data_IF_329221260983
#
_entry.id   IF_329221260983
#
_cell.length_a   1.000
_cell.length_b   1.000
_cell.length_c   1.000
_cell.angle_alpha   90.00
_cell.angle_beta   90.00
_cell.angle_gamma   90.00
#
_symmetry.space_group_name_H-M   'P 1'
#
loop_
_entity.id
_entity.type
_entity.pdbx_description
1 polymer ?
#
# COMPACT_ATOMS: atom_id res chain seq x y z
N UNK A 1 -24.92 -34.45 -64.53
CA UNK A 1 -26.04 -33.79 -63.75
C UNK A 1 -26.20 -34.13 -62.55
N UNK A 2 -25.84 -33.77 -61.33
CA UNK A 2 -26.55 -33.78 -60.29
C UNK A 2 -25.21 -34.52 -59.50
N UNK A 3 -24.63 -34.43 -58.44
CA UNK A 3 -24.10 -33.56 -57.62
C UNK A 3 -25.55 -33.97 -56.07
N UNK A 4 -24.99 -35.02 -55.30
CA UNK A 4 -25.49 -35.48 -53.96
C UNK A 4 -25.08 -36.52 -53.94
N UNK A 5 -24.12 -36.55 -52.40
CA UNK A 5 -24.06 -37.51 -51.23
C UNK A 5 -22.94 -37.02 -50.29
N UNK A 6 -23.23 -35.65 -49.65
CA UNK A 6 -22.35 -35.44 -48.74
C UNK A 6 -22.99 -35.89 -47.72
N UNK A 7 -21.61 -36.11 -46.36
CA UNK A 7 -22.11 -36.76 -44.89
C UNK A 7 -22.12 -37.63 -44.51
N UNK A 8 -21.19 -38.64 -43.93
CA UNK A 8 -21.77 -39.57 -43.09
C UNK A 8 -20.30 -40.27 -42.46
N UNK A 9 -19.69 -39.81 -41.80
CA UNK A 9 -18.76 -40.26 -40.68
C UNK A 9 -17.65 -39.55 -40.82
N UNK A 10 -17.69 -38.75 -39.73
CA UNK A 10 -16.33 -37.78 -38.63
C UNK A 10 -16.79 -37.40 -37.28
N UNK A 11 -17.72 -37.77 -36.77
CA UNK A 11 -18.15 -36.94 -35.42
C UNK A 11 -18.44 -38.11 -34.41
N UNK A 12 -17.47 -38.98 -33.82
CA UNK A 12 -17.35 -39.78 -32.88
C UNK A 12 -16.00 -39.84 -32.55
N UNK A 13 -15.54 -38.80 -31.91
CA UNK A 13 -14.71 -38.55 -30.68
C UNK A 13 -15.33 -37.90 -29.34
N UNK A 14 -16.08 -38.72 -28.30
CA UNK A 14 -16.07 -38.70 -27.34
C UNK A 14 -15.01 -37.98 -26.86
N UNK A 15 -14.93 -36.36 -26.69
CA UNK A 15 -13.85 -35.84 -25.57
C UNK A 15 -14.94 -35.81 -24.57
N UNK A 16 -14.83 -36.08 -23.35
CA UNK A 16 -15.16 -35.50 -21.93
C UNK A 16 -14.42 -33.94 -21.49
N UNK A 17 -15.49 -33.71 -21.95
CA UNK A 17 -15.27 -32.20 -21.23
C UNK A 17 -16.14 -32.33 -20.23
N UNK A 18 -15.13 -32.40 -18.90
CA UNK A 18 -14.96 -31.76 -17.73
C UNK A 18 -15.82 -30.79 -17.53
N UNK A 19 -17.44 -29.92 -17.32
CA UNK A 19 -17.68 -29.29 -17.13
C UNK A 19 -17.26 -28.81 -15.76
N UNK A 20 -16.27 -27.83 -15.70
CA UNK A 20 -16.07 -27.56 -14.13
C UNK A 20 -16.88 -26.29 -14.34
N UNK A 21 -17.84 -26.28 -13.48
CA UNK A 21 -19.34 -25.82 -12.94
C UNK A 21 -18.21 -24.36 -12.29
N UNK A 22 -17.66 -23.46 -12.80
CA UNK A 22 -17.29 -22.50 -12.40
C UNK A 22 -18.74 -22.10 -11.93
N UNK A 23 -19.02 -21.71 -10.58
CA UNK A 23 -20.15 -21.37 -9.81
C UNK A 23 -19.93 -19.65 -10.35
N UNK A 24 -20.76 -18.94 -11.41
CA UNK A 24 -20.47 -17.63 -11.14
C UNK A 24 -21.44 -16.97 -10.61
N UNK A 25 -21.17 -16.44 -9.58
CA UNK A 25 -21.48 -15.64 -8.26
C UNK A 25 -21.78 -14.33 -8.84
N UNK A 26 -22.47 -13.89 -8.92
CA UNK A 26 -23.08 -12.87 -9.80
C UNK A 26 -22.44 -11.46 -8.64
N UNK A 27 -21.13 -10.91 -9.20
CA UNK A 27 -20.92 -9.56 -8.49
C UNK A 27 -19.80 -9.85 -6.91
N UNK A 28 -18.45 -9.40 -7.52
CA UNK A 28 -17.71 -9.09 -6.77
C UNK A 28 -16.32 -8.30 -8.07
N UNK A 29 -16.32 -6.96 -7.59
CA UNK A 29 -15.32 -6.19 -8.16
C UNK A 29 -14.53 -6.60 -8.83
N UNK A 30 -14.16 -5.59 -10.10
CA UNK A 30 -12.98 -6.09 -11.23
C UNK A 30 -12.12 -4.49 -10.14
N UNK A 31 -11.40 -4.99 -9.83
CA UNK A 31 -10.39 -4.29 -9.33
C UNK A 31 -8.93 -4.43 -9.94
N UNK A 32 -8.59 -3.88 -10.73
CA UNK A 32 -7.91 -3.64 -11.64
C UNK A 32 -6.22 -2.95 -10.53
N UNK A 33 -6.34 -2.83 -9.34
CA UNK A 33 -5.41 -2.37 -8.90
C UNK A 33 -4.28 -3.35 -8.24
N UNK A 34 -4.65 -4.80 -7.76
CA UNK A 34 -3.78 -5.69 -7.16
C UNK A 34 -2.54 -6.18 -8.64
N UNK A 35 -1.78 -5.18 -8.71
CA UNK A 35 -0.43 -5.50 -9.55
C UNK A 35 0.32 -5.05 -8.68
N UNK A 36 0.79 -6.31 -8.21
CA UNK A 36 2.49 -6.64 -7.37
C UNK A 36 2.31 -5.87 -5.72
N UNK A 37 1.49 -6.31 -5.40
CA UNK A 37 2.04 -6.64 -3.12
C UNK A 37 1.82 -8.47 -3.40
N UNK A 38 3.34 -8.75 -3.31
CA UNK A 38 3.57 -10.24 -2.84
C UNK A 38 3.52 -10.04 -0.76
N UNK A 39 2.82 -9.17 -0.04
CA UNK A 39 3.04 -9.03 0.73
C UNK A 39 2.45 -9.69 2.18
N UNK A 40 2.84 -10.10 3.07
CA UNK A 40 1.66 -10.59 4.36
C UNK A 40 0.84 -9.60 4.10
N UNK A 41 -0.49 -10.29 4.59
CA UNK A 41 -1.94 -9.98 5.03
C UNK A 41 -2.30 -10.77 5.93
N UNK A 42 -2.15 -9.49 7.28
CA UNK A 42 -3.38 -9.72 8.74
C UNK A 42 -4.16 -8.96 8.77
N UNK A 43 -5.40 -9.44 9.46
CA UNK A 43 -6.56 -8.80 10.27
C UNK A 43 -6.28 -8.01 11.39
N UNK A 44 -6.39 -6.99 11.58
CA UNK A 44 -6.24 -6.10 12.80
C UNK A 44 -7.87 -6.06 13.83
N UNK A 45 -8.67 -6.33 14.62
CA UNK A 45 -9.44 -6.35 15.44
C UNK A 45 -9.47 -4.96 15.84
N UNK A 46 -8.99 -3.41 15.26
CA UNK A 46 -9.14 -2.47 15.42
C UNK A 46 -9.94 -1.60 14.06
N UNK A 47 -10.46 -0.42 14.46
CA UNK A 47 -10.41 0.47 13.62
C UNK A 47 -9.30 1.25 12.98
N UNK A 48 -9.36 1.72 11.92
CA UNK A 48 -8.12 2.30 10.94
C UNK A 48 -7.34 3.07 12.18
N UNK A 49 -7.86 3.52 12.46
CA UNK A 49 -7.56 5.04 13.79
C UNK A 49 -6.26 4.01 14.66
N UNK A 50 -7.09 3.33 15.12
CA UNK A 50 -5.88 2.33 16.00
C UNK A 50 -5.08 1.62 15.59
N UNK A 51 -5.95 1.25 13.91
CA UNK A 51 -4.99 0.27 13.27
C UNK A 51 -3.66 1.16 12.72
N UNK A 52 -3.71 2.09 12.63
CA UNK A 52 -2.72 3.39 12.18
C UNK A 52 -1.50 3.65 13.60
N UNK A 53 -2.28 3.57 14.82
CA UNK A 53 -1.09 3.66 15.56
C UNK A 53 -0.69 2.64 15.97
N UNK A 54 -1.26 1.60 15.81
CA UNK A 54 -0.79 0.03 16.30
C UNK A 54 0.97 -0.12 15.09
N UNK A 55 0.04 0.19 13.72
CA UNK A 55 1.45 0.49 12.84
C UNK A 55 2.32 1.20 13.30
N UNK A 56 2.07 2.68 13.96
CA UNK A 56 3.08 3.58 14.04
C UNK A 56 4.15 3.23 15.33
N UNK A 57 3.36 2.64 16.28
CA UNK A 57 3.87 2.01 17.40
C UNK A 57 4.81 0.78 17.37
N UNK A 58 3.99 -0.28 16.44
CA UNK A 58 4.73 -1.20 16.46
C UNK A 58 6.18 -1.06 15.33
N UNK A 59 6.26 -0.34 14.08
CA UNK A 59 7.59 0.10 13.19
C UNK A 59 8.49 0.84 14.61
N UNK A 60 7.96 1.63 15.53
CA UNK A 60 9.18 2.72 15.89
C UNK A 60 9.78 1.32 17.04
N UNK A 61 9.63 0.50 17.72
CA UNK A 61 9.16 -0.27 18.13
C UNK A 61 10.81 -1.81 17.62
N UNK A 62 10.57 -1.58 16.23
CA UNK A 62 11.54 -2.11 15.58
C UNK A 62 12.73 -0.74 15.10
N UNK A 63 12.75 -0.03 15.33
CA UNK A 63 13.43 1.30 14.70
C UNK A 63 13.40 1.91 13.33
N UNK A 64 11.94 1.66 12.72
CA UNK A 64 11.62 2.24 11.97
C UNK A 64 10.34 3.01 11.85
N UNK A 65 10.24 3.99 10.69
CA UNK A 65 9.41 5.29 11.27
C UNK A 65 8.47 4.99 9.73
N UNK A 66 7.23 5.66 10.12
CA UNK A 66 6.69 5.68 8.73
C UNK A 66 7.20 7.20 8.33
N UNK A 67 7.78 7.06 6.83
CA UNK A 67 8.42 7.74 6.04
C UNK A 67 7.69 8.78 5.31
N UNK A 68 6.46 8.12 4.83
CA UNK A 68 5.36 8.91 4.24
C UNK A 68 3.98 8.26 4.47
N UNK A 69 2.54 8.98 4.53
CA UNK A 69 1.30 8.64 5.05
C UNK A 69 0.53 9.44 3.86
N UNK A 70 -0.17 8.40 3.05
CA UNK A 70 -0.90 8.62 2.11
C UNK A 70 -2.38 8.31 2.77
N UNK A 71 -3.24 8.89 2.49
CA UNK A 71 -5.01 8.54 2.63
C UNK A 71 -5.44 8.30 1.56
N UNK A 72 -6.34 7.09 1.25
CA UNK A 72 -6.73 6.52 -0.36
C UNK A 72 -8.25 6.24 0.33
N UNK A 73 -8.73 5.43 -1.05
CA UNK A 73 -10.01 5.46 -0.27
C UNK A 73 -10.10 4.18 0.65
N UNK A 74 -10.85 4.07 1.27
CA UNK A 74 -11.07 3.40 2.89
C UNK A 74 -9.94 2.87 3.28
N UNK A 75 -8.93 4.02 3.73
CA UNK A 75 -7.43 2.77 3.76
C UNK A 75 -6.43 3.88 3.68
N UNK A 76 -5.00 3.76 4.20
CA UNK A 76 -4.06 4.19 3.85
C UNK A 76 -2.92 3.29 3.44
N UNK A 77 -2.54 3.99 2.67
CA UNK A 77 -0.37 3.47 2.15
C UNK A 77 0.20 4.39 2.78
N UNK A 78 1.26 3.88 3.25
CA UNK A 78 2.39 4.16 4.31
C UNK A 78 3.73 3.73 3.26
N UNK A 79 4.69 4.11 3.04
CA UNK A 79 6.04 4.32 3.22
C UNK A 79 6.53 4.27 3.91
N UNK A 80 7.83 3.45 4.99
CA UNK A 80 8.50 3.15 6.19
C UNK A 80 9.54 3.04 5.74
N UNK A 81 10.35 3.36 6.61
CA UNK A 81 11.75 3.05 6.90
C UNK A 81 12.79 3.72 7.83
N UNK A 82 14.20 2.63 7.41
CA UNK A 82 15.61 3.70 8.25
C UNK A 82 16.42 4.22 7.63
N UNK A 83 17.13 3.98 6.25
CA UNK A 83 17.99 4.07 5.57
C UNK A 83 18.67 2.59 4.73
N UNK A 84 18.16 1.81 6.20
CA UNK A 84 18.79 0.56 5.88
C UNK A 84 17.62 -0.58 4.86
N UNK A 85 16.68 -0.44 5.79
CA UNK A 85 15.61 -1.43 5.41
C UNK A 85 14.30 -0.21 4.66
N UNK A 86 13.60 -0.12 3.80
CA UNK A 86 12.58 0.33 3.43
C UNK A 86 11.53 -0.53 2.92
N UNK A 87 10.33 -0.02 2.98
CA UNK A 87 9.35 -0.71 2.45
C UNK A 87 7.70 0.02 2.40
N UNK A 88 6.96 -1.42 2.09
CA UNK A 88 5.75 -0.70 2.56
C UNK A 88 4.09 -0.80 3.14
N UNK A 89 3.46 -0.44 3.54
CA UNK A 89 2.30 -1.04 4.05
C UNK A 89 0.95 -0.42 4.05
N UNK A 90 -0.30 -1.19 3.63
CA UNK A 90 -1.43 -0.90 2.89
C UNK A 90 -2.30 -1.37 3.95
N UNK A 91 -2.83 -0.45 4.65
CA UNK A 91 -4.38 -0.80 5.68
C UNK A 91 -5.54 -0.70 4.83
N UNK A 92 -6.25 -1.63 5.07
CA UNK A 92 -7.51 -1.30 4.37
C UNK A 92 -9.17 -1.52 5.31
N UNK A 93 -9.58 -0.88 5.34
CA UNK A 93 -11.16 -0.97 6.20
C UNK A 93 -11.48 -2.06 5.76
N UNK A 94 -12.15 -2.84 6.62
CA UNK A 94 -12.90 -3.90 6.43
C UNK A 94 -14.59 -3.80 6.68
N UNK A 95 -14.28 -3.74 7.81
CA UNK A 95 -15.54 -2.82 8.84
C UNK A 95 -15.44 -1.74 9.58
N UNK A 96 -16.30 -1.12 10.15
CA UNK A 96 -16.09 -0.16 11.27
C UNK A 96 -15.07 -0.70 12.44
N UNK A 97 -14.77 -1.73 12.72
CA UNK A 97 -14.02 -2.51 13.21
C UNK A 97 -12.57 -3.49 13.21
N UNK A 98 -12.38 -3.46 11.52
CA UNK A 98 -11.85 -4.49 11.08
C UNK A 98 -10.84 -3.74 10.47
N UNK A 99 -9.74 -3.86 10.13
CA UNK A 99 -8.49 -3.50 8.88
C UNK A 99 -7.73 -4.51 8.59
N UNK A 100 -7.76 -4.93 7.37
CA UNK A 100 -6.42 -5.61 6.88
C UNK A 100 -5.34 -4.96 6.77
N UNK A 101 -4.26 -5.15 7.37
CA UNK A 101 -2.60 -4.63 6.93
C UNK A 101 -2.04 -5.83 5.85
N UNK A 102 -1.29 -5.27 4.71
CA UNK A 102 -0.70 -5.59 3.96
C UNK A 102 0.79 -5.40 4.02
N UNK A 103 1.95 -5.90 4.22
CA UNK A 103 3.68 -5.30 4.45
C UNK A 103 4.23 -6.17 3.78
N UNK A 104 5.06 -5.28 2.72
CA UNK A 104 6.22 -5.34 1.86
C UNK A 104 7.24 -5.04 2.47
N UNK A 105 8.30 -5.58 2.77
CA UNK A 105 9.70 -5.09 2.96
C UNK A 105 11.06 -5.54 1.87
N UNK A 106 11.89 -4.25 1.88
CA UNK A 106 12.79 -4.73 1.17
C UNK A 106 14.20 -4.24 1.54
N UNK A 107 14.86 -4.86 1.33
CA UNK A 107 16.90 -3.97 1.02
C UNK A 107 17.24 -3.88 0.13
N UNK A 108 17.44 -2.72 -0.55
CA UNK A 108 17.57 -2.62 -2.02
C UNK A 108 16.37 -3.07 -2.92
N UNK A 109 17.30 -3.88 -3.99
CA UNK A 109 16.21 -4.81 -4.56
C UNK A 109 15.33 -6.21 -4.17
N UNK A 110 16.25 -6.53 -2.55
CA UNK A 110 15.52 -7.57 -2.31
C UNK A 110 14.61 -8.04 -0.91
N UNK A 111 13.34 -8.59 -1.54
CA UNK A 111 12.31 -9.11 -0.47
C UNK A 111 13.25 -9.60 0.40
N UNK A 112 12.47 -9.23 1.87
CA UNK A 112 12.80 -9.27 3.10
C UNK A 112 11.61 -10.20 3.78
N UNK A 113 10.90 -11.17 3.35
CA UNK A 113 10.41 -12.16 3.67
C UNK A 113 9.99 -12.06 5.58
N UNK A 114 10.96 -12.88 6.09
CA UNK A 114 11.20 -12.37 7.43
C UNK A 114 11.03 -11.36 8.84
N UNK A 115 11.43 -10.07 7.72
CA UNK A 115 10.89 -8.64 8.74
C UNK A 115 9.62 -8.62 8.57
N UNK A 116 8.95 -9.02 7.13
CA UNK A 116 7.61 -8.65 7.26
C UNK A 116 6.28 -9.38 7.98
N UNK A 117 6.73 -10.64 8.54
CA UNK A 117 6.62 -11.74 9.38
C UNK A 117 7.07 -10.52 10.84
N UNK A 118 8.31 -10.14 11.26
CA UNK A 118 8.57 -9.44 12.52
C UNK A 118 7.55 -8.83 12.35
N UNK A 119 7.52 -7.47 11.39
CA UNK A 119 6.40 -6.40 11.12
C UNK A 119 5.05 -6.65 11.79
N UNK A 120 4.67 -7.97 10.97
CA UNK A 120 2.81 -8.49 11.27
C UNK A 120 3.45 -8.58 13.02
N UNK A 121 4.25 -9.20 13.76
CA UNK A 121 4.03 -9.75 14.56
C UNK A 121 4.22 -8.71 15.55
N UNK A 122 4.99 -7.96 15.74
CA UNK A 122 5.25 -6.65 16.34
C UNK A 122 4.12 -5.21 16.52
N UNK A 123 3.34 -5.73 15.34
CA UNK A 123 2.11 -4.45 15.08
C UNK A 123 0.97 -5.38 15.52
N UNK A 124 0.93 -6.35 15.68
CA UNK A 124 -0.33 -7.38 16.26
C UNK A 124 -0.12 -7.33 17.76
N UNK A 125 1.30 -7.55 18.04
CA UNK A 125 1.42 -7.39 19.56
C UNK A 125 0.64 -5.92 20.65
N UNK A 126 1.08 -5.25 19.81
CA UNK A 126 0.65 -3.35 19.94
C UNK A 126 -0.67 -3.39 19.65
N UNK A 127 -1.17 -4.03 18.82
CA UNK A 127 -2.77 -4.06 18.58
C UNK A 127 -3.80 -4.64 19.78
N UNK A 128 -2.95 -6.06 20.42
CA UNK A 128 -3.82 -6.24 21.42
C UNK A 128 -3.80 -5.72 22.73
N UNK A 129 -2.72 -4.54 23.09
CA UNK A 129 -3.17 -3.89 23.74
C UNK A 129 -3.54 -2.13 23.77
N UNK A 130 -3.86 -1.99 22.51
CA UNK A 130 -3.98 -0.41 21.80
C UNK A 130 -5.18 0.08 23.02
N UNK A 131 -5.33 1.38 23.07
CA UNK A 131 -6.54 2.01 23.91
C UNK A 131 -7.29 2.60 22.96
N UNK A 132 -8.54 2.52 23.21
CA UNK A 132 -9.63 3.04 22.61
C UNK A 132 -9.12 4.95 22.33
N UNK A 133 -8.55 5.14 22.96
CA UNK A 133 -7.95 6.74 22.60
C UNK A 133 -6.83 6.89 21.81
N UNK A 134 -6.27 5.75 21.15
CA UNK A 134 -4.77 5.39 20.59
C UNK A 134 -5.18 6.39 18.98
N UNK A 135 -4.39 6.71 18.97
CA UNK A 135 -4.20 7.73 17.68
C UNK A 135 -2.72 7.58 16.87
N UNK A 136 -2.83 8.03 15.53
CA UNK A 136 -1.93 7.66 15.02
C UNK A 136 -0.96 9.61 15.47
N UNK A 137 0.53 9.71 16.22
CA UNK A 137 0.72 10.82 16.13
C UNK A 137 1.35 11.46 14.90
N UNK A 138 1.45 12.83 14.40
CA UNK A 138 1.37 13.52 13.28
C UNK A 138 2.53 14.55 14.04
N UNK A 139 3.05 14.35 14.88
CA UNK A 139 3.74 14.92 15.67
C UNK A 139 4.96 15.15 14.98
N UNK A 140 5.94 16.30 14.14
CA UNK A 140 6.81 16.34 13.37
C UNK A 140 6.44 15.70 12.30
N UNK A 141 5.45 15.61 11.76
CA UNK A 141 5.26 15.22 10.24
C UNK A 141 4.78 16.59 9.52
N UNK A 142 4.69 16.70 7.95
CA UNK A 142 4.74 18.20 7.08
C UNK A 142 3.71 17.30 6.38
N UNK A 143 3.02 18.29 5.56
CA UNK A 143 1.93 18.20 4.66
C UNK A 143 2.51 17.79 3.10
N UNK A 144 1.92 16.88 2.40
CA UNK A 144 2.14 16.56 1.05
C UNK A 144 1.07 17.88 0.24
N UNK A 145 1.08 17.65 -0.66
CA UNK A 145 0.31 18.91 -1.52
C UNK A 145 0.63 18.24 -3.03
N UNK A 146 -1.02 18.53 -4.04
CA UNK A 146 -1.25 17.86 -5.18
C UNK A 146 -0.43 19.22 -6.28
N UNK A 147 0.31 20.75 -5.78
CA UNK A 147 0.34 20.97 -6.89
C UNK A 147 1.65 21.78 -5.42
N UNK A 148 2.45 22.90 -6.12
CA UNK A 148 3.62 23.20 -5.80
C UNK A 148 2.89 24.41 -5.03
N UNK A 149 1.46 24.28 -4.48
CA UNK A 149 0.92 25.86 -3.55
C UNK A 149 0.19 25.15 -2.19
N UNK A 150 0.41 25.94 -1.35
CA UNK A 150 0.04 25.01 0.03
C UNK A 150 -1.46 25.35 0.01
N UNK A 151 -2.05 26.08 -0.54
CA UNK A 151 -3.62 26.01 -1.02
C UNK A 151 -3.91 25.49 -1.95
N UNK A 152 -3.26 24.30 -2.54
CA UNK A 152 -4.03 23.32 -3.28
C UNK A 152 -3.80 21.88 -2.18
N UNK A 153 -4.59 21.05 -2.86
CA UNK A 153 -5.09 19.65 -1.90
C UNK A 153 -4.00 18.86 -1.39
N UNK A 154 -4.55 18.74 0.10
CA UNK A 154 -3.32 17.93 0.84
C UNK A 154 -3.69 16.39 0.61
N UNK A 155 -2.64 15.81 0.42
CA UNK A 155 -2.31 14.38 -0.45
C UNK A 155 -2.07 13.18 0.59
N UNK A 156 -1.50 14.15 1.79
CA UNK A 156 -1.20 12.79 2.78
C UNK A 156 0.27 13.55 3.44
N UNK A 157 0.98 12.97 4.35
CA UNK A 157 2.04 13.59 5.66
C UNK A 157 3.26 12.88 4.89
N UNK A 158 4.20 13.60 5.22
CA UNK A 158 5.70 12.69 5.53
C UNK A 158 6.45 13.45 6.68
N UNK A 159 7.58 12.25 7.33
CA UNK A 159 8.25 12.64 8.21
C UNK A 159 9.80 13.66 7.56
N UNK A 160 9.77 14.77 7.93
CA UNK A 160 11.37 15.30 7.55
C UNK A 160 12.50 14.94 7.90
N UNK A 161 13.32 14.50 7.64
CA UNK A 161 14.98 14.30 7.46
C UNK A 161 15.06 12.78 7.70
N UNK A 162 14.04 11.77 7.01
CA UNK A 162 13.71 10.25 6.52
C UNK A 162 14.33 10.77 5.16
N UNK A 163 15.07 9.59 4.46
CA UNK A 163 15.44 8.87 3.09
C UNK A 163 14.48 8.98 2.61
N UNK A 164 14.33 9.71 1.39
CA UNK A 164 13.03 9.69 0.19
C UNK A 164 13.41 10.44 -0.88
N UNK A 165 12.73 9.97 -1.85
CA UNK A 165 12.91 9.73 -3.04
C UNK A 165 12.50 10.78 -3.79
N UNK A 166 13.02 11.82 -4.05
CA UNK A 166 12.90 13.70 -4.61
C UNK A 166 13.37 14.09 -5.41
N UNK A 167 12.68 14.48 -6.50
CA UNK A 167 13.27 15.76 -7.46
C UNK A 167 13.09 16.81 -7.26
N UNK A 168 13.95 17.64 -7.57
CA UNK A 168 13.81 19.61 -7.64
C UNK A 168 12.90 19.70 -9.10
N UNK A 169 11.98 21.04 -8.26
CA UNK A 169 11.02 21.38 -9.34
C UNK A 169 11.57 22.55 -10.05
N UNK A 170 10.69 23.32 -10.67
CA UNK A 170 10.95 24.26 -11.46
C UNK A 170 10.67 25.62 -10.57
N UNK A 171 10.05 25.24 -9.18
CA UNK A 171 10.20 26.31 -8.24
C UNK A 171 10.20 26.18 -7.25
N UNK A 172 11.30 27.43 -6.43
CA UNK A 172 12.46 27.44 -5.37
C UNK A 172 11.70 27.29 -4.21
N UNK A 173 12.41 25.99 -3.17
CA UNK A 173 11.67 25.30 -1.74
C UNK A 173 10.55 24.62 -2.27
N UNK A 174 9.91 24.10 -3.22
CA UNK A 174 9.52 22.88 -3.57
C UNK A 174 10.08 21.60 -4.58
N UNK A 175 10.16 20.38 -3.69
CA UNK A 175 10.18 19.15 -4.29
C UNK A 175 9.51 18.33 -4.41
N UNK A 176 9.84 17.75 -5.55
CA UNK A 176 8.56 16.56 -6.24
C UNK A 176 9.27 15.04 -5.33
N UNK A 177 7.78 14.35 -5.52
CA UNK A 177 7.96 13.01 -4.78
C UNK A 177 6.73 12.23 -5.65
N UNK A 178 6.85 10.63 -5.53
CA UNK A 178 5.97 9.53 -5.93
C UNK A 178 5.17 9.23 -4.20
N UNK A 179 3.84 9.20 -4.54
CA UNK A 179 2.96 8.80 -3.31
C UNK A 179 3.70 7.24 -3.32
N UNK A 180 3.06 6.59 -2.11
CA UNK A 180 3.08 5.33 -1.95
C UNK A 180 1.77 4.40 -2.86
N UNK A 181 1.42 5.22 -3.64
CA UNK A 181 0.22 4.59 -4.82
C UNK A 181 0.51 4.89 -6.17
N UNK A 182 2.10 5.28 -6.14
CA UNK A 182 2.59 5.76 -7.57
C UNK A 182 2.63 7.26 -7.99
N UNK A 183 1.31 7.64 -7.31
CA UNK A 183 1.19 9.24 -8.06
C UNK A 183 1.74 10.40 -7.81
N UNK A 184 1.98 11.37 -8.62
CA UNK A 184 2.83 12.25 -8.11
C UNK A 184 2.33 13.61 -7.02
N UNK A 185 3.45 13.81 -6.51
CA UNK A 185 3.11 15.23 -5.55
C UNK A 185 3.89 15.89 -4.85
N UNK A 186 4.04 16.64 -4.01
CA UNK A 186 4.39 17.84 -3.87
C UNK A 186 4.79 18.12 -2.20
N UNK A 187 5.93 18.66 -1.68
CA UNK A 187 6.60 18.91 -0.17
C UNK A 187 7.21 20.32 -0.59
N UNK A 188 6.93 20.80 0.38
CA UNK A 188 7.94 22.50 0.89
C UNK A 188 9.26 21.70 1.08
N UNK A 189 10.35 21.79 0.90
CA UNK A 189 11.82 21.75 0.94
C UNK A 189 12.98 21.99 0.21
N UNK A 190 13.91 22.08 0.81
CA UNK A 190 15.20 21.69 -0.43
C UNK A 190 16.20 20.77 0.16
N UNK A 191 16.61 20.49 -0.45
CA UNK A 191 18.01 19.16 -0.33
C UNK A 191 19.14 19.36 0.34
N UNK A 192 19.46 18.73 1.30
CA UNK A 192 20.94 19.06 2.18
C UNK A 192 21.70 18.76 1.00
N UNK A 193 22.42 20.30 0.60
CA UNK A 193 23.40 20.44 -0.14
C UNK A 193 23.20 21.58 -1.31
N UNK A 194 21.89 22.85 -0.95
CA UNK A 194 21.83 23.63 -2.25
C UNK A 194 22.33 24.81 -0.94
N UNK A 195 22.37 25.10 0.10
CA UNK A 195 23.00 25.92 0.80
C UNK A 195 24.13 25.50 2.19
N UNK A 196 25.16 25.57 1.56
CA UNK A 196 25.98 25.80 2.38
C UNK A 196 27.67 26.05 1.57
#
# INVERSE_FOLDING_TARGET
MRLRFALLAALALNGCAAAAAVSAIPGVFVDKAVGFFSGQDVSLALDMQRSLAAVQQGLEHMSLHVNVLEPVNDGYRLEFGNGELDGDIYLQRLTARLTTMTVSAHRGLKHQASVESAIVKEVRGVSMDAGEQDRFSFEGYKRIYEKTDEASRELGWFLPGQKMHVDKTNRDGWLRLKLPSGSEAFIEGSLKGDGA
#
